data_IF_059959037935
#
_entry.id   IF_059959037935
#
_cell.length_a   1.000
_cell.length_b   1.000
_cell.length_c   1.000
_cell.angle_alpha   90.00
_cell.angle_beta   90.00
_cell.angle_gamma   90.00
#
_symmetry.space_group_name_H-M   'P 1'
#
loop_
_entity.id
_entity.type
_entity.pdbx_description
1 polymer ?
#
# COMPACT_ATOMS: atom_id res chain seq x y z
N UNK A 1 -11.26 -29.93 -40.68
CA UNK A 1 -10.47 -29.25 -40.55
C UNK A 1 -10.61 -27.95 -41.25
N UNK A 2 -11.57 -27.19 -40.85
CA UNK A 2 -12.12 -25.75 -41.29
C UNK A 2 -11.36 -24.79 -40.88
N UNK A 3 -10.67 -24.31 -42.12
CA UNK A 3 -9.51 -23.17 -41.83
C UNK A 3 -10.30 -21.48 -41.93
N UNK A 4 -10.20 -20.94 -40.60
CA UNK A 4 -10.64 -19.64 -40.20
C UNK A 4 -10.18 -18.69 -40.90
N UNK A 5 -10.09 -18.10 -42.21
CA UNK A 5 -9.87 -16.79 -42.93
C UNK A 5 -10.16 -15.94 -41.93
N UNK A 6 -9.63 -14.89 -41.59
CA UNK A 6 -10.29 -13.97 -40.60
C UNK A 6 -10.05 -12.58 -41.78
N UNK A 7 -11.34 -11.48 -41.83
CA UNK A 7 -11.37 -10.50 -43.09
C UNK A 7 -10.34 -9.56 -42.05
N UNK A 8 -10.06 -8.53 -42.81
CA UNK A 8 -8.99 -7.80 -42.68
C UNK A 8 -9.83 -6.20 -42.05
N UNK A 9 -8.93 -5.64 -41.11
CA UNK A 9 -9.52 -4.40 -40.30
C UNK A 9 -10.12 -3.52 -41.59
N UNK A 10 -11.40 -2.97 -41.04
CA UNK A 10 -11.90 -1.71 -41.41
C UNK A 10 -11.84 -0.67 -40.49
N UNK A 11 -11.19 -0.09 -40.41
CA UNK A 11 -11.33 0.90 -39.95
C UNK A 11 -12.12 2.45 -40.58
N UNK A 12 -12.66 2.79 -39.72
CA UNK A 12 -13.93 3.77 -39.95
C UNK A 12 -13.27 5.00 -39.70
N UNK A 13 -13.05 5.76 -40.81
CA UNK A 13 -12.50 7.14 -40.86
C UNK A 13 -14.37 8.36 -40.52
N UNK A 14 -14.14 8.49 -39.39
CA UNK A 14 -15.12 9.37 -39.40
C UNK A 14 -14.45 10.84 -39.63
N UNK A 15 -15.19 11.26 -40.28
CA UNK A 15 -15.00 13.13 -40.86
C UNK A 15 -15.61 13.55 -40.04
N UNK A 16 -14.50 13.93 -38.65
CA UNK A 16 -14.67 15.34 -38.23
C UNK A 16 -14.89 16.63 -39.12
N UNK A 17 -16.11 17.38 -38.87
CA UNK A 17 -16.28 19.02 -39.87
C UNK A 17 -14.95 19.28 -39.62
N UNK A 18 -14.32 20.78 -40.34
CA UNK A 18 -13.57 21.14 -39.91
C UNK A 18 -14.06 22.46 -38.83
N UNK A 19 -14.31 22.58 -37.80
CA UNK A 19 -14.61 23.91 -36.96
C UNK A 19 -13.55 25.25 -37.34
N UNK A 20 -14.47 26.67 -37.64
CA UNK A 20 -14.12 27.49 -38.28
C UNK A 20 -13.14 28.20 -37.00
N UNK A 21 -11.94 28.99 -37.63
CA UNK A 21 -10.98 29.22 -36.93
C UNK A 21 -11.46 30.49 -36.62
N UNK A 22 -11.35 30.80 -34.90
CA UNK A 22 -11.51 32.19 -34.53
C UNK A 22 -10.96 33.21 -35.34
N UNK A 23 -11.53 34.58 -35.55
CA UNK A 23 -10.65 35.78 -36.13
C UNK A 23 -9.42 36.38 -34.68
N UNK A 24 -8.78 37.23 -35.30
CA UNK A 24 -8.02 37.31 -34.29
C UNK A 24 -8.17 39.23 -34.16
N UNK A 25 -8.65 39.06 -32.60
CA UNK A 25 -8.70 40.13 -32.14
C UNK A 25 -8.91 39.72 -30.29
N UNK A 26 -7.65 39.29 -29.46
CA UNK A 26 -7.72 39.91 -28.34
C UNK A 26 -6.28 39.65 -27.91
N UNK A 27 -5.16 40.68 -27.38
CA UNK A 27 -4.15 40.67 -27.04
C UNK A 27 -3.94 39.56 -25.99
N UNK A 28 -3.00 38.85 -26.02
CA UNK A 28 -3.20 37.55 -26.07
C UNK A 28 -1.66 37.85 -24.11
N UNK A 29 -2.91 38.18 -23.14
CA UNK A 29 -2.29 38.02 -21.64
C UNK A 29 -1.48 36.92 -21.69
N UNK A 30 -0.16 37.07 -21.34
CA UNK A 30 0.54 35.90 -21.17
C UNK A 30 -0.11 35.31 -20.38
N UNK A 31 -0.09 33.76 -20.09
CA UNK A 31 -1.24 32.99 -19.19
C UNK A 31 -0.76 32.96 -18.03
N UNK A 32 -1.26 33.21 -17.34
CA UNK A 32 -0.57 32.73 -15.87
C UNK A 32 -0.96 31.33 -15.47
N UNK A 33 0.52 30.77 -15.54
CA UNK A 33 1.12 29.55 -15.66
C UNK A 33 0.31 29.37 -13.65
N UNK A 34 -1.06 28.74 -14.47
CA UNK A 34 -1.77 28.20 -12.87
C UNK A 34 -1.02 27.14 -12.01
N UNK A 35 -0.21 26.76 -11.50
CA UNK A 35 0.12 25.65 -11.02
C UNK A 35 -1.09 25.12 -9.94
N UNK A 36 -1.74 24.13 -11.09
CA UNK A 36 -3.00 23.28 -10.66
C UNK A 36 -1.32 22.53 -9.00
N UNK A 37 -2.19 22.60 -8.21
CA UNK A 37 -1.84 22.01 -7.08
C UNK A 37 -2.54 20.46 -7.10
N UNK A 38 -1.95 19.77 -7.32
CA UNK A 38 -1.99 18.39 -7.64
C UNK A 38 -2.57 18.79 -5.92
N UNK A 39 -3.67 17.85 -5.59
CA UNK A 39 -3.65 18.09 -4.40
C UNK A 39 -3.15 16.22 -3.45
N UNK A 40 -2.07 17.05 -2.72
CA UNK A 40 -0.98 15.98 -2.06
C UNK A 40 -2.09 15.19 -1.37
N UNK A 41 -1.82 14.03 -1.74
CA UNK A 41 -2.62 12.64 -1.15
C UNK A 41 -3.02 12.80 0.81
N UNK A 42 -4.21 13.06 0.91
CA UNK A 42 -4.28 13.59 2.13
C UNK A 42 -3.55 12.30 3.43
N UNK A 43 -2.26 12.99 3.77
CA UNK A 43 -1.39 12.64 5.02
C UNK A 43 -1.97 12.42 5.99
N UNK A 44 -2.03 11.03 6.75
CA UNK A 44 -2.82 10.44 7.81
C UNK A 44 -1.72 9.68 8.58
N UNK A 45 -2.35 10.06 10.29
CA UNK A 45 -1.52 9.55 11.34
C UNK A 45 -1.27 7.90 11.15
N UNK A 46 -0.20 7.21 11.92
CA UNK A 46 0.03 5.71 11.74
C UNK A 46 -1.28 4.87 12.20
N UNK A 47 -1.74 3.75 11.86
CA UNK A 47 -2.99 2.84 12.33
C UNK A 47 -2.64 1.39 12.63
N UNK A 48 -2.56 0.85 13.86
CA UNK A 48 -2.33 -0.74 13.54
C UNK A 48 -3.70 -1.24 13.94
N UNK A 49 -4.29 -1.74 12.75
CA UNK A 49 -6.11 -2.07 12.46
C UNK A 49 -5.44 -3.36 12.53
N UNK A 50 -6.74 -4.60 13.63
CA UNK A 50 -7.07 -5.59 13.69
C UNK A 50 -6.87 -6.72 12.48
N UNK A 51 -7.21 -6.02 11.36
CA UNK A 51 -7.16 -7.04 9.85
C UNK A 51 -5.48 -6.81 9.33
N UNK A 52 -4.89 -5.52 9.80
CA UNK A 52 -3.74 -5.54 9.30
C UNK A 52 -2.57 -5.74 10.18
N UNK A 53 -3.09 -5.79 11.79
CA UNK A 53 -2.81 -6.31 12.63
C UNK A 53 -2.50 -7.13 13.85
N UNK A 54 -3.09 -8.40 13.37
CA UNK A 54 -3.93 -9.10 14.63
C UNK A 54 -3.65 -9.30 16.48
N UNK A 55 -4.50 -8.72 16.79
CA UNK A 55 -3.80 -8.98 18.64
C UNK A 55 -3.29 -10.15 19.23
N UNK A 56 -3.48 -11.53 17.93
CA UNK A 56 -3.07 -12.63 18.06
C UNK A 56 -2.96 -13.64 16.81
N UNK A 57 -1.21 -14.19 17.21
CA UNK A 57 -1.29 -15.15 16.38
C UNK A 57 -0.71 -16.69 16.78
N UNK A 58 -1.39 -17.75 15.92
CA UNK A 58 -1.19 -18.73 16.29
C UNK A 58 0.27 -19.77 15.28
N UNK A 59 1.13 -19.91 15.86
CA UNK A 59 1.87 -20.81 14.83
C UNK A 59 2.08 -22.22 15.90
N UNK A 60 2.50 -23.34 14.77
CA UNK A 60 2.97 -24.41 14.95
C UNK A 60 4.72 -24.58 15.32
N UNK A 61 5.01 -25.42 16.03
CA UNK A 61 6.20 -25.40 16.68
C UNK A 61 6.78 -26.27 15.61
N UNK A 62 8.38 -25.67 14.78
CA UNK A 62 9.11 -26.51 13.83
C UNK A 62 8.80 -26.38 12.24
N UNK A 63 7.29 -25.69 11.65
CA UNK A 63 6.50 -25.23 10.91
C UNK A 63 7.43 -23.36 10.61
N UNK A 64 7.55 -22.93 9.41
CA UNK A 64 8.00 -21.79 8.76
C UNK A 64 6.72 -21.13 9.11
N UNK A 65 7.46 -19.81 10.04
CA UNK A 65 5.56 -19.36 10.86
C UNK A 65 6.46 -17.30 10.17
N UNK A 66 5.79 -16.59 10.17
CA UNK A 66 5.73 -14.97 10.29
C UNK A 66 5.19 -14.02 11.21
N UNK A 67 5.55 -13.09 11.91
CA UNK A 67 4.88 -11.96 12.40
C UNK A 67 4.37 -11.46 11.16
N UNK A 68 3.14 -11.18 11.62
CA UNK A 68 2.87 -10.30 10.50
C UNK A 68 1.54 -9.73 11.04
N UNK A 69 2.61 -8.11 10.91
CA UNK A 69 1.69 -6.57 10.91
C UNK A 69 2.10 -6.09 10.06
N UNK A 70 0.93 -5.17 10.11
CA UNK A 70 1.34 -4.08 8.89
C UNK A 70 0.20 -2.83 9.40
N UNK A 71 0.47 -1.12 8.96
CA UNK A 71 0.00 -0.62 9.86
C UNK A 71 -0.80 0.08 8.29
N UNK A 72 -1.66 0.96 8.60
CA UNK A 72 -2.27 2.04 7.64
C UNK A 72 -1.54 3.46 7.87
N UNK A 73 -1.60 4.61 6.99
CA UNK A 73 -1.21 5.52 7.30
C UNK A 73 -0.35 5.93 5.99
N UNK A 74 -0.44 7.37 5.89
CA UNK A 74 0.05 7.93 4.60
C UNK A 74 1.20 9.63 5.03
N UNK A 75 2.36 9.59 4.42
CA UNK A 75 2.94 8.50 3.74
C UNK A 75 3.16 7.00 4.93
N UNK A 76 3.54 6.13 4.23
CA UNK A 76 3.56 4.49 4.80
C UNK A 76 4.12 4.35 5.53
N UNK A 77 3.62 3.95 6.95
CA UNK A 77 4.25 3.84 8.61
C UNK A 77 5.36 2.59 7.86
N UNK A 78 6.74 2.73 8.84
CA UNK A 78 7.42 2.00 8.92
C UNK A 78 6.87 1.19 10.14
N UNK A 79 7.00 -0.10 10.49
CA UNK A 79 6.41 -1.25 11.11
C UNK A 79 7.45 -1.73 12.12
N UNK A 80 7.72 -1.64 13.11
CA UNK A 80 8.94 -2.42 14.20
C UNK A 80 8.53 -3.12 15.27
N UNK A 81 8.67 -4.57 15.35
CA UNK A 81 7.75 -5.39 16.36
C UNK A 81 9.13 -5.71 17.61
N UNK A 82 9.16 -5.72 18.46
CA UNK A 82 10.03 -6.55 19.94
C UNK A 82 9.37 -7.06 20.44
N UNK A 83 10.15 -8.01 21.17
CA UNK A 83 10.24 -8.71 22.12
C UNK A 83 10.71 -8.76 23.12
N UNK A 84 10.11 -8.50 24.56
CA UNK A 84 11.54 -8.24 25.88
C UNK A 84 12.60 -7.12 25.55
N UNK A 85 12.05 -6.26 24.74
CA UNK A 85 13.12 -5.32 24.23
C UNK A 85 13.85 -5.56 22.91
N UNK A 86 14.17 -6.40 22.38
CA UNK A 86 14.84 -7.10 21.57
C UNK A 86 13.68 -7.19 19.86
N UNK A 87 15.01 -6.36 18.73
CA UNK A 87 14.08 -6.25 17.88
C UNK A 87 13.30 -7.98 17.12
N UNK A 88 12.13 -7.87 16.70
CA UNK A 88 12.08 -9.10 15.82
C UNK A 88 11.50 -8.70 14.19
N UNK A 89 12.30 -9.46 13.90
CA UNK A 89 12.08 -9.27 12.28
C UNK A 89 10.57 -9.47 11.59
N UNK A 90 9.70 -8.66 11.09
CA UNK A 90 8.80 -8.99 10.15
C UNK A 90 8.82 -9.36 9.19
N UNK A 91 7.65 -10.13 8.51
CA UNK A 91 7.54 -10.82 7.38
C UNK A 91 8.78 -11.58 6.94
N UNK A 92 9.57 -11.81 7.38
CA UNK A 92 10.52 -13.22 7.31
C UNK A 92 10.35 -14.41 7.86
N UNK A 93 9.83 -15.46 7.04
CA UNK A 93 9.58 -16.64 7.59
C UNK A 93 10.83 -17.43 8.52
N UNK A 94 10.61 -17.93 9.47
CA UNK A 94 11.60 -18.88 10.45
C UNK A 94 10.94 -20.11 11.30
N UNK A 95 11.54 -21.13 11.38
CA UNK A 95 10.73 -22.05 12.05
C UNK A 95 10.40 -21.80 12.87
N UNK A 96 9.66 -21.99 13.54
CA UNK A 96 8.59 -21.44 15.00
C UNK A 96 9.50 -22.59 16.12
N UNK A 97 9.36 -21.90 17.11
CA UNK A 97 10.22 -22.85 18.11
C UNK A 97 9.09 -22.08 19.47
N UNK A 98 9.18 -23.00 20.70
CA UNK A 98 8.25 -22.63 21.97
C UNK A 98 9.12 -21.32 23.02
N UNK A 99 10.38 -20.86 22.32
CA UNK A 99 10.77 -19.49 22.50
C UNK A 99 10.04 -18.16 21.98
N UNK A 100 9.48 -18.57 21.14
CA UNK A 100 8.95 -16.91 20.07
C UNK A 100 7.57 -17.15 20.66
N UNK A 101 7.02 -17.67 21.49
CA UNK A 101 5.50 -17.54 22.17
C UNK A 101 5.89 -16.25 23.33
N UNK A 102 5.15 -15.68 23.15
CA UNK A 102 5.01 -14.42 24.07
C UNK A 102 4.03 -13.02 23.50
N UNK A 103 4.45 -12.41 24.07
CA UNK A 103 4.13 -10.91 23.91
C UNK A 103 4.70 -9.79 23.03
N UNK A 104 4.37 -9.40 22.02
CA UNK A 104 5.48 -8.60 20.71
C UNK A 104 4.66 -7.08 21.06
N UNK A 105 5.53 -6.22 21.44
CA UNK A 105 5.13 -4.90 21.16
C UNK A 105 5.29 -4.29 19.62
N UNK A 106 4.63 -3.77 19.07
CA UNK A 106 4.82 -3.54 17.50
C UNK A 106 4.25 -2.33 17.31
N UNK A 107 5.37 -1.60 16.69
CA UNK A 107 5.03 0.23 17.04
C UNK A 107 5.51 0.41 15.38
N UNK A 108 4.65 1.31 14.52
CA UNK A 108 4.02 1.86 13.85
C UNK A 108 4.47 3.34 13.72
N UNK A 109 5.64 3.73 13.09
CA UNK A 109 6.35 5.36 13.03
C UNK A 109 5.98 5.76 11.62
N UNK A 110 5.42 7.22 11.54
CA UNK A 110 5.45 7.59 10.36
C UNK A 110 5.77 9.55 10.76
N UNK A 111 6.41 10.33 9.28
CA UNK A 111 6.48 11.91 10.11
C UNK A 111 5.32 12.53 10.64
N UNK A 112 3.91 11.96 10.84
CA UNK A 112 2.74 12.46 11.30
C UNK A 112 2.77 11.63 12.99
N UNK A 113 3.90 10.92 13.50
CA UNK A 113 3.24 10.28 14.46
C UNK A 113 3.74 8.91 14.86
N UNK A 114 3.35 8.53 15.77
CA UNK A 114 3.71 6.84 16.06
C UNK A 114 2.40 5.68 17.00
N UNK A 115 1.64 5.03 16.41
CA UNK A 115 1.34 3.98 16.94
C UNK A 115 1.48 2.75 17.61
N UNK A 116 0.94 1.81 18.33
CA UNK A 116 1.32 0.91 18.96
C UNK A 116 0.19 0.13 19.35
N UNK A 117 0.89 -1.39 19.05
CA UNK A 117 0.13 -2.31 19.31
C UNK A 117 0.55 -3.53 19.98
N UNK A 118 0.21 -4.87 21.34
CA UNK A 118 0.78 -5.72 21.66
C UNK A 118 0.00 -6.92 21.07
N UNK A 119 0.98 -7.91 20.48
CA UNK A 119 0.30 -8.83 20.00
C UNK A 119 0.90 -10.27 20.15
N UNK A 120 -0.17 -10.96 21.00
CA UNK A 120 0.45 -12.36 21.46
C UNK A 120 0.78 -13.56 20.47
N UNK A 121 1.66 -14.26 20.30
CA UNK A 121 2.16 -15.34 19.46
C UNK A 121 1.82 -16.63 20.72
N UNK A 122 1.35 -17.07 20.46
CA UNK A 122 0.98 -18.43 21.03
C UNK A 122 1.76 -19.65 20.07
N UNK A 123 2.58 -20.66 20.63
CA UNK A 123 3.25 -21.63 19.67
C UNK A 123 2.90 -22.98 20.33
N UNK A 124 2.24 -23.89 19.46
CA UNK A 124 1.34 -25.21 19.63
C UNK A 124 2.46 -26.39 19.15
N UNK A 125 2.40 -27.40 20.21
CA UNK A 125 3.27 -28.32 19.61
C UNK A 125 2.46 -29.60 18.70
#
# INVERSE_FOLDING_TARGET
>A
HPTFSLPPSRFFLVSIPPFPCPHPSSSWSLSRLSLLLIPAFPAAKPRLDTESCPPQQNWTEGQEETLNCSARGSPRPQVRCSKDGNSFPLGTARRAHRAHAGTYLCQATNELGTAEREVTVWVHC
#
